data_IF_973749889350
#
_entry.id   IF_973749889350
#
_cell.length_a   1.000
_cell.length_b   1.000
_cell.length_c   1.000
_cell.angle_alpha   90.00
_cell.angle_beta   90.00
_cell.angle_gamma   90.00
#
_symmetry.space_group_name_H-M   'P 1'
#
loop_
_entity.id
_entity.type
_entity.pdbx_description
1 polymer ?
#
# COMPACT_ATOMS: atom_id res chain seq x y z
N UNK A 1 22.37 47.85 -19.98
CA UNK A 1 23.18 46.81 -18.34
C UNK A 1 22.12 45.85 -17.57
N UNK A 2 22.38 44.81 -17.81
CA UNK A 2 21.37 44.06 -17.38
C UNK A 2 21.86 43.23 -15.96
N UNK A 3 21.26 43.82 -14.95
CA UNK A 3 21.63 43.34 -13.30
C UNK A 3 21.13 42.03 -13.24
N UNK A 4 22.31 41.30 -12.89
CA UNK A 4 21.79 39.87 -12.63
C UNK A 4 21.35 39.61 -11.27
N UNK A 5 20.03 39.43 -10.95
CA UNK A 5 19.15 39.49 -9.72
C UNK A 5 20.00 38.56 -8.80
N UNK A 6 20.76 38.42 -7.77
CA UNK A 6 21.23 37.39 -6.69
C UNK A 6 19.97 37.55 -6.07
N UNK A 7 19.39 36.54 -6.51
CA UNK A 7 18.51 35.81 -5.45
C UNK A 7 19.05 35.08 -4.12
N UNK A 8 18.61 35.09 -3.26
CA UNK A 8 19.05 34.49 -2.02
C UNK A 8 18.51 32.86 -1.85
N UNK A 9 18.82 31.91 -1.21
CA UNK A 9 18.32 30.36 -1.30
C UNK A 9 16.75 30.70 -0.60
N UNK A 10 16.54 31.20 0.20
CA UNK A 10 15.17 31.55 0.63
C UNK A 10 14.09 31.85 -0.86
N UNK A 11 14.78 32.77 -1.29
CA UNK A 11 14.20 32.89 -2.56
C UNK A 11 14.17 32.30 -3.69
N UNK A 12 15.38 31.46 -3.99
CA UNK A 12 15.07 30.29 -5.16
C UNK A 12 14.33 29.41 -4.81
N UNK A 13 14.02 29.35 -3.37
CA UNK A 13 13.30 28.20 -2.89
C UNK A 13 11.71 28.39 -2.76
N UNK A 14 11.26 29.73 -2.70
CA UNK A 14 10.30 30.59 -2.74
C UNK A 14 9.89 30.58 -4.65
N UNK A 15 10.17 30.88 -5.22
CA UNK A 15 10.42 30.56 -6.68
C UNK A 15 10.61 29.56 -7.61
N UNK A 16 10.95 28.26 -7.05
CA UNK A 16 10.55 27.11 -7.24
C UNK A 16 9.74 26.17 -7.15
N UNK A 17 9.37 26.58 -5.78
CA UNK A 17 7.87 26.18 -5.15
C UNK A 17 6.54 26.84 -6.00
N UNK A 18 6.58 28.26 -6.19
CA UNK A 18 5.69 28.84 -6.96
C UNK A 18 5.71 28.55 -8.53
N UNK A 19 7.03 28.27 -8.87
CA UNK A 19 6.99 27.74 -10.58
C UNK A 19 6.17 26.10 -10.60
N UNK A 20 6.91 25.60 -9.74
CA UNK A 20 6.40 24.19 -9.69
C UNK A 20 4.98 23.75 -9.12
N UNK A 21 4.32 25.33 -8.51
CA UNK A 21 3.04 25.29 -8.76
C UNK A 21 2.16 25.16 -9.78
N UNK A 22 2.53 25.23 -11.12
CA UNK A 22 2.31 25.02 -12.62
C UNK A 22 2.15 23.42 -12.21
N UNK A 23 0.67 22.93 -12.83
CA UNK A 23 0.35 22.04 -12.92
C UNK A 23 1.22 21.10 -13.48
N UNK A 24 1.94 20.36 -12.61
CA UNK A 24 2.69 19.28 -12.92
C UNK A 24 1.60 17.92 -12.45
N UNK A 25 0.87 17.16 -13.27
CA UNK A 25 0.10 15.79 -13.04
C UNK A 25 0.53 15.05 -12.03
N UNK A 26 0.33 14.55 -10.65
CA UNK A 26 1.01 13.84 -9.94
C UNK A 26 1.20 12.56 -10.52
N UNK A 27 2.44 12.09 -11.14
CA UNK A 27 2.44 11.03 -11.87
C UNK A 27 3.32 9.93 -11.17
N UNK A 28 2.82 8.84 -10.84
CA UNK A 28 3.73 7.69 -10.38
C UNK A 28 4.28 7.16 -11.15
N UNK A 29 6.12 6.73 -10.13
CA UNK A 29 7.31 6.78 -10.89
C UNK A 29 7.45 4.99 -10.10
N UNK A 30 8.40 4.70 -11.10
CA UNK A 30 8.72 3.07 -10.95
C UNK A 30 10.41 3.40 -11.10
N UNK A 31 11.06 2.87 -9.94
CA UNK A 31 12.81 2.76 -10.13
C UNK A 31 12.73 1.33 -9.46
N UNK A 32 13.81 0.97 -10.65
CA UNK A 32 14.77 -0.29 -9.52
C UNK A 32 15.76 0.11 -9.42
N UNK A 33 16.19 0.76 -8.31
CA UNK A 33 17.54 1.09 -8.27
C UNK A 33 19.13 -0.06 -7.73
N UNK A 34 18.41 -1.55 -7.12
CA UNK A 34 19.24 -1.98 -6.76
C UNK A 34 18.39 -3.65 -7.40
N UNK A 35 20.04 -4.36 -8.15
CA UNK A 35 18.99 -5.72 -7.67
C UNK A 35 20.23 -6.70 -6.74
N UNK A 36 19.86 -7.87 -6.19
CA UNK A 36 20.69 -8.61 -6.07
C UNK A 36 20.50 -10.29 -6.10
N UNK A 37 21.80 -10.96 -6.31
CA UNK A 37 21.66 -12.53 -6.44
C UNK A 37 21.44 -12.94 -4.44
N UNK A 38 20.66 -13.72 -4.94
CA UNK A 38 20.29 -14.50 -3.53
C UNK A 38 20.87 -16.11 -4.47
N UNK A 39 21.62 -16.43 -3.28
CA UNK A 39 22.21 -17.72 -3.55
C UNK A 39 21.96 -18.50 -2.07
N UNK A 40 21.00 -19.98 -2.20
CA UNK A 40 20.29 -20.98 -0.98
C UNK A 40 21.31 -22.42 -1.53
N UNK A 41 21.16 -23.57 -0.79
CA UNK A 41 21.43 -24.59 -0.99
C UNK A 41 20.64 -24.62 -2.26
N UNK A 42 19.50 -24.62 -2.53
CA UNK A 42 18.53 -25.49 -3.40
C UNK A 42 18.43 -24.27 -4.51
N UNK A 43 18.58 -23.02 -4.76
CA UNK A 43 18.59 -22.00 -5.34
C UNK A 43 19.07 -20.54 -5.46
N UNK A 44 19.48 -20.35 -7.02
CA UNK A 44 20.01 -19.10 -6.77
C UNK A 44 18.88 -18.13 -8.08
N UNK A 45 18.43 -17.33 -7.80
CA UNK A 45 17.78 -16.16 -8.11
C UNK A 45 18.06 -14.96 -7.78
N UNK A 46 17.46 -14.00 -8.82
CA UNK A 46 17.74 -12.12 -8.58
C UNK A 46 16.34 -11.91 -8.14
N UNK A 47 16.53 -10.73 -7.17
CA UNK A 47 15.58 -9.71 -6.77
C UNK A 47 16.05 -8.74 -6.91
N UNK A 48 15.02 -7.93 -7.39
CA UNK A 48 15.11 -6.36 -7.60
C UNK A 48 14.06 -5.56 -6.51
N UNK A 49 14.94 -4.44 -5.95
CA UNK A 49 14.09 -3.38 -4.77
C UNK A 49 13.16 -2.78 -6.39
N UNK A 50 11.87 -2.59 -6.09
CA UNK A 50 11.18 -1.93 -6.67
C UNK A 50 10.39 -0.76 -5.87
N UNK A 51 11.18 0.82 -6.38
CA UNK A 51 10.34 1.97 -5.81
C UNK A 51 9.30 2.39 -5.88
N UNK A 52 8.23 2.51 -5.21
CA UNK A 52 7.56 3.91 -5.80
C UNK A 52 7.24 5.26 -5.92
N UNK A 53 7.21 6.18 -6.65
CA UNK A 53 7.30 7.65 -5.83
C UNK A 53 6.46 8.33 -6.86
N UNK A 54 5.83 9.57 -6.15
CA UNK A 54 5.27 10.19 -6.62
C UNK A 54 5.91 11.67 -7.08
N UNK A 55 6.03 11.52 -8.25
CA UNK A 55 6.25 12.96 -9.03
C UNK A 55 5.73 13.93 -8.68
N UNK A 56 5.76 15.47 -8.52
CA UNK A 56 4.88 17.15 -8.73
C UNK A 56 4.63 17.08 -7.23
N UNK A 57 5.21 15.85 -6.31
CA UNK A 57 4.70 16.17 -4.78
C UNK A 57 5.88 16.14 -3.95
N UNK A 58 6.13 16.82 -2.26
CA UNK A 58 6.86 16.19 -1.79
C UNK A 58 6.88 14.84 -1.73
N UNK A 59 7.73 13.71 -1.86
CA UNK A 59 7.77 12.17 -1.45
C UNK A 59 8.53 12.01 -0.36
N UNK A 60 8.14 12.21 1.29
CA UNK A 60 8.39 12.45 1.79
C UNK A 60 9.10 10.77 2.61
N UNK A 61 8.70 9.69 1.93
CA UNK A 61 8.86 8.37 2.57
C UNK A 61 9.74 7.23 0.82
N UNK A 62 10.60 7.18 1.44
CA UNK A 62 10.91 6.41 0.00
C UNK A 62 10.68 4.83 0.06
N UNK A 63 9.48 3.99 -0.09
CA UNK A 63 9.13 3.32 0.43
C UNK A 63 9.65 2.08 -1.16
N UNK A 64 9.37 0.81 -1.14
CA UNK A 64 9.79 -0.57 -1.78
C UNK A 64 9.58 -1.49 -1.70
N UNK A 65 9.79 -2.45 -2.58
CA UNK A 65 9.15 -3.74 -2.46
C UNK A 65 10.19 -4.61 -3.13
N UNK A 66 9.90 -6.01 -2.82
CA UNK A 66 11.32 -6.78 -3.36
C UNK A 66 10.60 -7.77 -4.16
N UNK A 67 11.13 -7.82 -5.71
CA UNK A 67 10.50 -8.91 -6.48
C UNK A 67 11.29 -9.32 -7.32
N UNK A 68 10.99 -10.93 -7.50
CA UNK A 68 11.70 -11.63 -8.57
C UNK A 68 11.44 -11.85 -9.66
N UNK A 69 12.01 -12.11 -10.55
CA UNK A 69 11.25 -11.75 -12.59
C UNK A 69 10.21 -12.71 -12.37
N UNK A 70 9.89 -13.58 -11.65
CA UNK A 70 8.74 -14.55 -11.57
C UNK A 70 7.76 -13.95 -10.96
N UNK A 71 7.67 -13.12 -10.38
CA UNK A 71 6.67 -11.93 -9.77
C UNK A 71 6.32 -11.42 -10.99
N UNK A 72 6.91 -10.60 -11.57
CA UNK A 72 6.73 -9.73 -13.21
C UNK A 72 5.80 -10.92 -13.92
N UNK A 73 6.28 -11.85 -14.15
CA UNK A 73 5.54 -12.77 -14.83
C UNK A 73 3.93 -13.24 -14.65
N UNK A 74 4.01 -13.35 -13.66
CA UNK A 74 2.41 -13.84 -12.60
C UNK A 74 1.74 -12.16 -12.68
N UNK A 75 2.65 -10.97 -12.33
CA UNK A 75 1.36 -10.06 -12.65
C UNK A 75 1.07 -10.28 -14.19
N UNK A 76 1.83 -10.38 -15.57
CA UNK A 76 1.33 -10.42 -16.50
C UNK A 76 0.24 -10.98 -16.81
N UNK A 77 0.72 -12.32 -16.76
CA UNK A 77 -0.44 -13.43 -16.91
C UNK A 77 -1.67 -12.93 -16.22
N UNK A 78 -2.05 -12.83 -14.65
CA UNK A 78 -2.97 -12.21 -14.11
C UNK A 78 -3.62 -11.27 -15.08
N UNK A 79 -2.91 -9.99 -15.61
CA UNK A 79 -3.55 -8.80 -16.47
C UNK A 79 -4.08 -9.19 -17.39
N UNK A 80 -3.27 -10.50 -18.25
CA UNK A 80 -3.69 -11.07 -19.95
C UNK A 80 -5.07 -11.50 -19.24
N UNK A 81 -5.16 -12.54 -18.55
CA UNK A 81 -6.49 -13.02 -17.89
C UNK A 81 -7.65 -12.42 -17.48
N UNK A 82 -7.42 -10.86 -17.39
CA UNK A 82 -8.37 -10.14 -16.83
C UNK A 82 -8.77 -9.33 -18.33
N UNK A 83 -7.41 -8.71 -18.76
CA UNK A 83 -7.61 -7.55 -20.12
C UNK A 83 -7.47 -7.92 -21.48
N UNK A 84 -7.06 -9.25 -21.68
CA UNK A 84 -6.45 -9.82 -22.57
C UNK A 84 -5.87 -8.61 -24.26
N UNK A 85 -7.14 -8.49 -25.24
CA UNK A 85 -6.67 -7.67 -25.77
C UNK A 85 -6.49 -6.71 -25.56
N UNK A 86 -6.02 -5.34 -23.75
CA UNK A 86 -6.33 -4.31 -23.92
C UNK A 86 -4.67 -4.42 -24.10
N UNK A 87 -3.80 -5.63 -23.72
CA UNK A 87 -2.20 -5.54 -23.22
C UNK A 87 -1.37 -6.78 -24.37
N UNK A 88 -1.62 -6.21 -25.96
CA UNK A 88 -0.93 -7.02 -26.60
C UNK A 88 0.08 -5.98 -26.66
N UNK A 89 0.05 -4.65 -26.79
CA UNK A 89 1.50 -4.26 -27.02
C UNK A 89 2.45 -4.12 -25.73
N UNK A 90 1.42 -4.54 -24.36
CA UNK A 90 2.70 -4.52 -23.17
C UNK A 90 3.12 -6.20 -22.71
N UNK A 91 4.55 -6.18 -22.94
CA UNK A 91 5.12 -7.40 -22.54
C UNK A 91 6.26 -7.06 -21.57
N UNK A 92 6.61 -7.63 -20.63
CA UNK A 92 7.73 -7.91 -19.72
C UNK A 92 9.03 -8.58 -20.72
N UNK A 93 10.41 -8.02 -20.11
CA UNK A 93 11.70 -8.30 -21.01
C UNK A 93 11.62 -9.98 -20.73
N UNK A 94 12.09 -10.38 -22.40
CA UNK A 94 12.25 -11.86 -22.42
C UNK A 94 13.39 -12.82 -21.08
N UNK A 95 12.26 -14.28 -21.46
CA UNK A 95 12.98 -14.87 -20.47
C UNK A 95 14.31 -15.50 -20.74
N UNK A 96 15.49 -15.35 -20.20
CA UNK A 96 17.18 -15.61 -20.66
C UNK A 96 17.07 -17.06 -19.99
N UNK A 97 17.25 -17.70 -21.15
CA UNK A 97 18.16 -19.43 -20.85
C UNK A 97 19.35 -19.42 -20.03
N UNK A 98 20.21 -18.62 -20.16
CA UNK A 98 21.50 -18.27 -19.72
C UNK A 98 22.35 -16.85 -19.51
N UNK A 99 23.31 -17.03 -19.17
CA UNK A 99 23.70 -15.36 -18.59
C UNK A 99 22.78 -14.27 -17.80
N UNK A 100 21.89 -14.90 -17.35
CA UNK A 100 20.82 -13.98 -16.28
C UNK A 100 21.46 -13.52 -14.90
N UNK A 101 22.72 -13.75 -14.87
CA UNK A 101 23.73 -12.63 -13.59
C UNK A 101 24.43 -12.10 -14.13
N UNK A 102 25.29 -12.07 -15.08
CA UNK A 102 25.84 -11.07 -15.90
C UNK A 102 25.27 -10.06 -15.48
N UNK A 103 26.08 -8.90 -15.12
CA UNK A 103 26.09 -7.46 -14.72
C UNK A 103 25.53 -6.76 -15.75
N UNK A 104 25.66 -6.80 -16.65
CA UNK A 104 25.05 -5.87 -18.19
C UNK A 104 23.78 -6.64 -18.49
N UNK A 105 23.03 -7.97 -18.48
CA UNK A 105 22.35 -8.52 -18.75
C UNK A 105 21.05 -7.97 -17.61
N UNK A 106 21.82 -7.68 -15.82
CA UNK A 106 20.87 -7.60 -14.88
C UNK A 106 20.47 -6.11 -15.35
N UNK A 107 21.59 -5.29 -15.70
CA UNK A 107 21.52 -3.81 -16.13
C UNK A 107 20.41 -3.31 -16.87
N UNK A 108 20.38 -4.56 -18.17
CA UNK A 108 19.08 -4.05 -19.48
C UNK A 108 17.95 -4.22 -19.20
N UNK A 109 18.09 -5.70 -17.87
CA UNK A 109 16.55 -6.35 -17.22
C UNK A 109 16.05 -5.45 -17.05
N UNK A 110 16.62 -4.91 -15.53
CA UNK A 110 16.56 -3.71 -14.89
C UNK A 110 16.09 -2.83 -15.12
N UNK A 111 16.35 -2.21 -16.23
CA UNK A 111 15.88 -0.54 -16.86
C UNK A 111 14.59 -1.43 -17.78
N UNK A 112 14.51 -2.30 -18.53
CA UNK A 112 12.99 -2.83 -19.12
C UNK A 112 12.04 -3.60 -18.39
N UNK A 113 12.37 -3.85 -16.93
CA UNK A 113 11.37 -4.06 -16.11
C UNK A 113 10.92 -2.59 -15.38
N UNK A 114 11.55 -1.37 -15.25
CA UNK A 114 11.47 0.00 -15.16
C UNK A 114 10.11 0.46 -16.53
N UNK A 115 10.81 0.37 -17.54
CA UNK A 115 9.90 0.51 -18.46
C UNK A 115 8.70 -0.30 -18.63
N UNK A 116 8.60 -1.49 -18.47
CA UNK A 116 7.54 -2.04 -18.53
C UNK A 116 6.20 -1.79 -17.17
N UNK A 117 6.82 -1.82 -15.99
CA UNK A 117 5.95 -1.04 -15.20
C UNK A 117 5.40 0.48 -15.48
N UNK A 118 6.22 0.99 -15.81
CA UNK A 118 5.65 2.48 -16.81
C UNK A 118 4.65 2.27 -17.79
N UNK A 119 4.57 1.66 -18.90
CA UNK A 119 3.71 0.95 -19.69
C UNK A 119 2.36 0.74 -18.87
N UNK A 120 2.58 -0.69 -17.69
CA UNK A 120 1.30 -0.98 -17.64
C UNK A 120 0.38 0.22 -16.70
N UNK A 121 1.21 0.93 -16.15
CA UNK A 121 0.58 1.91 -15.49
C UNK A 121 -0.21 3.30 -16.40
N UNK A 122 0.56 3.23 -17.13
CA UNK A 122 -0.11 3.89 -18.66
C UNK A 122 -1.35 3.63 -18.85
N UNK A 123 -1.53 2.35 -19.14
CA UNK A 123 -2.81 1.46 -19.35
C UNK A 123 -3.85 1.84 -18.43
N UNK A 124 -5.10 2.84 -18.43
CA UNK A 124 -5.96 3.00 -17.59
C UNK A 124 -6.30 2.04 -17.09
N UNK A 125 -6.58 0.75 -17.65
CA UNK A 125 -8.04 -0.50 -16.73
C UNK A 125 -6.68 -0.99 -15.89
N UNK A 126 -5.53 -1.53 -16.67
CA UNK A 126 -4.24 -1.78 -15.65
C UNK A 126 -4.14 -1.47 -14.16
N UNK A 127 -3.92 0.47 -14.43
CA UNK A 127 -3.71 1.19 -13.58
C UNK A 127 -4.48 1.12 -12.21
N UNK A 128 -5.75 0.94 -12.60
CA UNK A 128 -7.30 0.70 -11.63
C UNK A 128 -7.19 -0.25 -10.98
N UNK A 129 -6.93 -2.03 -11.52
CA UNK A 129 -7.05 -2.74 -11.81
C UNK A 129 -6.39 -3.10 -10.17
N UNK A 130 -7.23 -3.93 -9.17
CA UNK A 130 -6.27 -4.26 -7.96
C UNK A 130 -5.41 -5.04 -7.98
N UNK A 131 -4.80 -5.55 -9.13
CA UNK A 131 -4.22 -6.90 -9.60
C UNK A 131 -2.78 -6.17 -9.68
N UNK A 132 -2.67 -4.60 -10.26
CA UNK A 132 -1.77 -4.01 -10.11
C UNK A 132 -1.49 -3.67 -8.77
N UNK A 133 -1.97 -2.78 -8.02
CA UNK A 133 -1.72 -2.29 -6.77
C UNK A 133 -1.13 -3.65 -5.68
N UNK A 134 -1.91 -4.75 -5.87
CA UNK A 134 -1.84 -6.15 -5.20
C UNK A 134 -0.17 -6.00 -5.73
N UNK A 135 0.15 -6.59 -6.93
CA UNK A 135 1.68 -6.57 -7.12
C UNK A 135 2.83 -5.43 -6.28
N UNK A 136 1.98 -4.65 -5.98
CA UNK A 136 3.21 -3.99 -4.18
C UNK A 136 2.20 -3.91 -2.50
N UNK A 137 1.05 -4.59 -2.95
CA UNK A 137 1.13 -4.45 -1.32
C UNK A 137 0.91 -6.18 -0.75
N UNK A 138 0.62 -7.12 -1.38
CA UNK A 138 -0.17 -8.27 -1.45
C UNK A 138 1.13 -9.14 -0.69
N UNK A 139 2.11 -9.37 -1.06
CA UNK A 139 3.18 -10.06 -0.39
C UNK A 139 3.84 -9.40 0.88
N UNK A 140 3.68 -8.09 1.06
CA UNK A 140 4.15 -7.48 2.19
C UNK A 140 3.38 -7.10 3.42
N UNK A 141 1.76 -7.21 2.60
CA UNK A 141 0.70 -7.20 4.07
C UNK A 141 0.51 -8.92 4.45
N UNK A 142 0.96 -9.67 3.61
CA UNK A 142 0.81 -10.84 4.12
C UNK A 142 1.68 -11.28 5.07
N UNK A 143 2.84 -10.73 4.81
CA UNK A 143 4.21 -10.91 5.08
C UNK A 143 3.54 -10.26 7.18
N UNK A 144 3.03 -8.86 6.85
CA UNK A 144 2.56 -8.58 8.31
C UNK A 144 2.04 -9.07 9.04
N UNK A 145 0.64 -9.41 8.32
CA UNK A 145 -0.22 -10.69 9.09
C UNK A 145 0.32 -11.16 9.80
N UNK A 146 0.82 -12.49 9.04
CA UNK A 146 1.71 -13.58 9.53
C UNK A 146 2.86 -13.37 10.81
N UNK A 147 3.35 -11.93 11.10
CA UNK A 147 4.54 -11.30 11.89
C UNK A 147 2.87 -11.33 13.27
N UNK A 148 1.94 -10.89 12.82
CA UNK A 148 0.62 -10.23 13.99
C UNK A 148 0.11 -11.14 14.27
N UNK A 149 -0.34 -12.54 13.91
CA UNK A 149 -0.71 -13.88 14.11
C UNK A 149 0.45 -14.57 15.31
N UNK A 150 1.78 -14.32 14.76
CA UNK A 150 2.82 -14.89 15.54
C UNK A 150 3.18 -13.79 16.32
N UNK A 151 2.30 -13.03 17.18
CA UNK A 151 2.39 -11.80 18.25
C UNK A 151 3.77 -11.10 18.13
N UNK A 152 4.16 -10.76 16.79
CA UNK A 152 5.42 -10.17 16.27
C UNK A 152 4.86 -8.69 16.49
N UNK A 153 4.09 -8.26 17.03
CA UNK A 153 3.59 -6.14 16.83
C UNK A 153 4.30 -5.67 16.95
N UNK A 154 5.68 -5.44 16.70
CA UNK A 154 6.42 -4.38 16.92
C UNK A 154 7.11 -4.60 15.22
N UNK A 155 7.26 -5.74 14.96
CA UNK A 155 7.47 -6.00 13.42
C UNK A 155 7.25 -6.04 12.28
N UNK A 156 5.07 -6.24 12.93
CA UNK A 156 4.51 -6.37 12.25
C UNK A 156 4.01 -5.10 11.96
N UNK A 157 4.04 -4.31 12.53
CA UNK A 157 3.81 -2.72 12.67
C UNK A 157 4.40 -2.01 11.48
N UNK A 158 6.02 -1.84 11.50
CA UNK A 158 6.65 -1.55 10.54
C UNK A 158 6.57 -1.78 9.24
N UNK A 159 5.98 -3.01 8.91
CA UNK A 159 5.97 -3.78 7.74
C UNK A 159 4.25 -2.91 7.44
N UNK A 160 3.51 -2.80 8.20
CA UNK A 160 2.16 -2.00 7.55
C UNK A 160 2.56 -0.92 7.65
N UNK A 161 3.42 -0.19 8.19
CA UNK A 161 3.43 1.19 7.57
C UNK A 161 4.16 1.19 6.39
N UNK A 162 5.08 0.35 6.18
CA UNK A 162 5.41 0.68 4.62
C UNK A 162 4.43 0.23 3.23
N UNK A 163 3.40 -0.66 4.04
CA UNK A 163 2.60 -1.15 3.02
C UNK A 163 1.61 0.29 3.23
N UNK A 164 0.68 0.78 3.99
CA UNK A 164 0.22 2.16 4.11
C UNK A 164 0.29 3.10 3.23
N UNK A 165 2.30 3.11 3.65
CA UNK A 165 2.99 4.35 2.40
C UNK A 165 2.45 4.21 1.30
N UNK A 166 2.95 2.76 0.53
CA UNK A 166 2.77 2.28 -0.38
C UNK A 166 1.21 2.80 -1.42
N UNK A 167 0.45 2.24 -0.47
CA UNK A 167 -1.22 2.01 -0.76
C UNK A 167 -1.32 3.65 -0.80
N UNK A 168 -1.07 4.96 -0.07
CA UNK A 168 -1.06 5.89 -0.08
C UNK A 168 -0.83 6.44 -1.29
N UNK A 169 0.25 5.85 -1.48
CA UNK A 169 1.14 5.95 -2.91
C UNK A 169 0.52 5.87 -3.96
N UNK A 170 -0.74 4.81 -4.15
CA UNK A 170 -1.44 3.85 -4.76
C UNK A 170 -3.05 5.26 -4.57
N UNK A 171 -3.39 5.52 -3.64
CA UNK A 171 -4.56 5.77 -3.47
C UNK A 171 -5.45 6.77 -4.67
N UNK A 172 -4.82 7.52 -5.18
CA UNK A 172 -5.34 8.03 -6.55
C UNK A 172 -6.12 7.15 -7.70
N UNK A 173 -5.34 5.78 -7.60
CA UNK A 173 -6.08 5.00 -9.02
C UNK A 173 -6.80 3.84 -8.08
N UNK A 174 -6.64 4.12 -7.14
CA UNK A 174 -7.41 2.61 -6.41
C UNK A 174 -8.40 2.88 -5.47
N UNK A 175 -9.35 1.68 -5.18
CA UNK A 175 -10.45 2.05 -4.48
C UNK A 175 -9.97 2.36 -2.94
N UNK A 176 -10.57 3.11 -2.07
CA UNK A 176 -10.05 3.45 -0.79
C UNK A 176 -10.36 2.48 -0.01
N UNK A 177 -10.85 1.45 -0.47
CA UNK A 177 -11.14 0.05 0.19
C UNK A 177 -9.50 -0.73 0.59
N UNK A 178 -9.11 -0.30 -0.49
CA UNK A 178 -7.49 -1.30 -0.63
C UNK A 178 -6.78 -0.61 0.90
N UNK A 179 -6.93 0.63 2.06
CA UNK A 179 -6.22 0.50 2.85
C UNK A 179 -6.74 0.03 4.01
N UNK A 180 -8.23 -0.63 3.91
CA UNK A 180 -9.15 -0.68 5.49
C UNK A 180 -8.09 -2.06 6.02
N UNK A 181 -7.69 -3.08 5.42
CA UNK A 181 -7.41 -4.04 6.12
C UNK A 181 -5.88 -3.77 6.58
N UNK A 182 -5.28 -2.96 6.35
CA UNK A 182 -3.76 -2.43 6.74
C UNK A 182 -3.96 -1.51 8.35
N UNK A 183 -4.89 -0.40 8.29
CA UNK A 183 -5.75 0.26 8.83
C UNK A 183 -6.29 -0.29 10.30
N UNK A 184 -6.90 -1.25 9.77
CA UNK A 184 -7.56 -2.38 10.94
C UNK A 184 -6.52 -3.21 11.60
N UNK A 185 -5.38 -3.27 11.16
CA UNK A 185 -3.97 -4.37 11.50
C UNK A 185 -3.19 -4.15 12.55
N UNK A 186 -3.15 -2.38 11.83
CA UNK A 186 -2.42 -1.16 12.59
C UNK A 186 -2.93 -0.67 13.96
N UNK A 187 -4.17 -0.50 13.71
CA UNK A 187 -4.90 -0.13 15.02
C UNK A 187 -4.81 -1.59 16.62
N UNK A 188 -5.04 -2.99 15.69
CA UNK A 188 -4.74 -3.98 16.38
C UNK A 188 -3.52 -4.35 16.78
N UNK A 189 -2.41 -4.15 16.34
CA UNK A 189 -1.08 -4.50 16.58
C UNK A 189 -0.61 -3.14 17.67
N UNK A 190 -1.06 -1.68 17.61
CA UNK A 190 -0.81 -0.63 18.47
C UNK A 190 -1.70 -1.07 20.02
N UNK A 191 -2.86 -1.37 19.62
CA UNK A 191 -3.77 -2.12 21.08
C UNK A 191 -2.74 -3.10 21.43
N UNK A 192 -2.34 -3.84 21.07
CA UNK A 192 -1.48 -5.31 21.62
C UNK A 192 -0.37 -4.35 22.23
N UNK A 193 0.31 -3.72 21.70
CA UNK A 193 1.46 -2.41 22.42
C UNK A 193 1.21 -1.67 23.34
N UNK A 194 0.04 -1.68 23.74
CA UNK A 194 -0.45 -0.76 24.87
C UNK A 194 -0.52 1.01 24.37
N UNK A 195 -0.16 1.29 23.12
CA UNK A 195 -0.27 2.48 22.22
C UNK A 195 -1.62 2.88 22.18
N UNK A 196 -2.60 3.12 23.05
CA UNK A 196 -4.06 3.52 22.81
C UNK A 196 -4.42 4.88 21.90
N UNK A 197 -3.06 5.85 22.08
CA UNK A 197 -3.59 6.88 20.82
C UNK A 197 -3.28 6.70 19.79
N UNK A 198 -2.48 5.83 19.01
CA UNK A 198 -1.95 5.38 18.02
C UNK A 198 -3.00 4.77 17.38
N UNK A 199 -3.41 3.47 18.13
CA UNK A 199 -4.61 2.21 18.05
C UNK A 199 -6.13 3.45 17.65
N UNK A 200 -6.43 4.63 18.38
CA UNK A 200 -7.47 5.25 18.03
C UNK A 200 -7.27 6.02 16.71
N UNK A 201 -5.80 6.96 16.81
CA UNK A 201 -6.02 7.72 14.88
C UNK A 201 -5.68 6.68 13.91
N UNK A 202 -5.23 5.49 13.82
CA UNK A 202 -5.66 4.59 13.41
C UNK A 202 -7.00 3.92 12.98
N UNK A 203 -7.79 3.54 13.86
CA UNK A 203 -9.04 2.67 14.25
C UNK A 203 -10.12 4.34 13.20
N UNK A 204 -9.44 5.80 13.45
CA UNK A 204 -10.13 6.80 13.41
C UNK A 204 -10.21 6.72 11.45
N UNK A 205 -9.06 6.74 11.17
CA UNK A 205 -8.87 6.55 9.66
C UNK A 205 -9.07 5.51 8.84
N UNK A 206 -9.27 4.17 9.42
CA UNK A 206 -9.97 2.78 8.95
C UNK A 206 -11.75 3.44 8.90
N UNK A 207 -12.39 3.55 9.79
CA UNK A 207 -13.68 3.85 10.26
C UNK A 207 -14.68 4.71 8.86
N UNK A 208 -14.05 6.25 8.34
CA UNK A 208 -14.65 6.66 6.86
C UNK A 208 -14.69 5.21 5.98
N UNK A 209 -13.78 4.61 6.04
CA UNK A 209 -13.41 3.80 4.84
C UNK A 209 -14.71 2.91 5.16
N UNK A 210 -14.17 2.01 6.13
CA UNK A 210 -15.34 1.14 6.41
C UNK A 210 -17.00 1.35 6.11
N UNK A 211 -17.57 2.43 6.39
CA UNK A 211 -18.64 3.42 5.62
C UNK A 211 -18.83 3.59 4.09
N UNK A 212 -17.64 3.92 4.13
CA UNK A 212 -17.98 4.20 2.25
C UNK A 212 -18.35 3.00 1.50
N UNK A 213 -17.26 1.69 1.94
CA UNK A 213 -17.42 0.70 1.15
C UNK A 213 -18.56 -0.72 1.40
N UNK A 214 -19.28 -0.09 2.47
CA UNK A 214 -20.33 -0.37 3.35
C UNK A 214 -20.16 -1.72 4.17
N UNK A 215 -19.37 -1.61 4.68
CA UNK A 215 -18.53 -3.22 5.74
C UNK A 215 -18.73 -3.15 6.80
N UNK A 216 -20.72 -3.73 6.98
CA UNK A 216 -20.99 -3.71 8.22
C UNK A 216 -19.55 -4.23 9.28
N UNK A 217 -19.08 -5.48 9.11
CA UNK A 217 -18.83 -6.16 10.39
C UNK A 217 -17.47 -5.27 10.53
N UNK A 218 -16.77 -4.67 9.64
CA UNK A 218 -15.57 -4.06 10.07
C UNK A 218 -15.81 -2.57 10.52
N UNK A 219 -16.98 -2.16 9.99
CA UNK A 219 -17.57 -0.78 10.74
C UNK A 219 -17.89 -1.37 12.44
N UNK A 220 -18.89 -2.28 12.46
CA UNK A 220 -19.20 -2.28 14.16
C UNK A 220 -18.25 -2.92 14.79
N UNK A 221 -16.83 -3.79 14.27
CA UNK A 221 -15.86 -3.65 15.12
C UNK A 221 -14.94 -2.69 15.28
N UNK A 222 -14.68 -1.61 14.19
CA UNK A 222 -14.19 -0.18 14.81
C UNK A 222 -14.66 0.81 15.45
N UNK A 223 -16.02 0.50 15.35
CA UNK A 223 -17.24 1.43 16.74
C UNK A 223 -16.81 1.22 17.98
N UNK A 224 -16.92 -0.12 18.08
CA UNK A 224 -16.76 -0.97 19.46
C UNK A 224 -15.17 -0.54 19.74
N UNK A 225 -14.14 -0.82 19.48
CA UNK A 225 -12.55 -0.46 19.49
C UNK A 225 -12.29 0.94 19.72
N UNK A 226 -13.21 1.64 18.97
CA UNK A 226 -13.29 3.09 19.20
C UNK A 226 -13.72 3.57 20.60
N UNK A 227 -14.74 3.05 20.65
CA UNK A 227 -15.45 3.09 22.40
C UNK A 227 -14.75 2.86 23.46
N UNK A 228 -14.03 1.30 23.30
CA UNK A 228 -13.00 0.78 23.89
C UNK A 228 -11.66 1.97 24.62
N UNK A 229 -11.35 2.59 23.71
CA UNK A 229 -9.77 3.07 23.45
C UNK A 229 -10.39 4.71 24.58
N UNK A 230 -11.97 5.39 23.75
CA UNK A 230 -11.97 6.75 23.65
C UNK A 230 -12.83 6.44 25.59
N UNK A 231 -13.38 5.43 26.07
CA UNK A 231 -13.13 5.37 27.73
C UNK A 231 -11.88 5.35 28.52
N UNK A 232 -10.94 4.14 27.66
CA UNK A 232 -9.58 4.38 28.16
C UNK A 232 -8.69 5.65 28.21
N UNK A 233 -9.06 6.70 27.26
CA UNK A 233 -8.22 8.15 27.15
C UNK A 233 -9.49 9.03 27.50
N UNK A 234 -10.25 9.03 28.07
CA UNK A 234 -11.15 9.75 28.81
C UNK A 234 -11.74 10.14 27.62
N UNK A 235 -11.46 10.24 26.54
CA UNK A 235 -12.37 10.79 25.51
C UNK A 235 -14.05 10.90 24.90
N UNK A 236 -14.75 12.07 24.73
CA UNK A 236 -16.13 11.56 24.56
C UNK A 236 -16.53 10.59 23.29
N UNK A 237 -17.34 9.16 23.81
CA UNK A 237 -18.06 7.89 23.10
C UNK A 237 -18.47 8.45 22.60
N UNK A 238 -20.39 9.02 22.42
CA UNK A 238 -21.69 9.14 22.72
C UNK A 238 -22.08 8.85 21.21
N UNK A 239 -21.88 9.96 20.04
CA UNK A 239 -21.89 9.76 18.95
C UNK A 239 -21.80 8.38 18.11
N UNK A 240 -20.55 7.74 18.47
CA UNK A 240 -19.98 6.24 18.19
C UNK A 240 -21.15 4.98 18.84
N UNK A 241 -21.54 5.43 20.37
CA UNK A 241 -22.54 4.62 21.02
C UNK A 241 -23.42 4.66 20.00
N UNK A 242 -24.25 5.48 19.84
CA UNK A 242 -25.46 6.12 18.66
C UNK A 242 -25.27 4.90 17.55
N UNK A 243 -24.02 5.47 16.86
CA UNK A 243 -23.90 4.64 15.79
C UNK A 243 -24.09 3.43 15.57
N UNK A 244 -23.30 2.41 16.86
CA UNK A 244 -23.54 1.56 16.92
C UNK A 244 -24.42 0.51 17.38
N UNK A 245 -25.59 1.35 18.00
CA UNK A 245 -26.74 1.10 18.40
C UNK A 245 -27.73 0.82 16.84
N UNK A 246 -27.73 2.30 16.36
CA UNK A 246 -28.17 2.23 14.61
C UNK A 246 -27.80 1.23 13.66
N UNK A 247 -26.31 0.23 14.18
CA UNK A 247 -25.86 -1.33 13.36
C UNK A 247 -27.03 -2.24 13.78
N UNK A 248 -26.73 -2.61 15.57
CA UNK A 248 -27.07 -3.41 16.24
C UNK A 248 -29.26 -3.82 16.14
N UNK A 249 -29.28 -2.36 15.78
CA UNK A 249 -30.84 -2.75 15.69
C UNK A 249 -31.54 -3.11 14.26
N UNK A 250 -30.96 -2.70 13.43
CA UNK A 250 -30.89 -3.23 11.81
C UNK A 250 -31.07 -5.44 11.97
N UNK A 251 -32.31 -5.19 10.88
CA UNK A 251 -32.57 -7.05 10.95
C UNK A 251 -31.32 -7.89 10.99
N UNK A 252 -30.76 -8.70 11.96
CA UNK A 252 -29.63 -9.39 12.36
C UNK A 252 -29.35 -10.52 11.17
N UNK A 253 -28.85 -9.63 9.93
CA UNK A 253 -28.38 -11.12 8.94
C UNK A 253 -27.31 -12.31 9.60
N UNK A 254 -27.11 -12.18 10.80
CA UNK A 254 -26.16 -13.02 11.66
C UNK A 254 -26.30 -13.51 13.32
N UNK A 255 -26.47 -14.56 13.55
CA UNK A 255 -27.19 -14.77 15.12
C UNK A 255 -25.73 -14.78 16.17
N UNK A 256 -24.71 -14.28 15.78
CA UNK A 256 -23.48 -14.16 16.51
C UNK A 256 -23.43 -13.08 16.87
N UNK A 257 -22.16 -12.89 18.03
CA UNK A 257 -21.83 -11.79 18.35
C UNK A 257 -20.83 -11.30 17.36
N UNK A 258 -21.28 -9.88 16.57
CA UNK A 258 -20.57 -9.69 15.91
C UNK A 258 -18.84 -9.61 16.16
N UNK A 259 -17.63 -10.37 15.59
CA UNK A 259 -16.20 -10.70 15.73
C UNK A 259 -15.57 -9.56 16.10
N UNK A 260 -14.95 -9.39 16.95
CA UNK A 260 -13.38 -8.37 17.46
C UNK A 260 -12.97 -7.96 16.16
N UNK A 261 -12.07 -6.47 16.03
CA UNK A 261 -11.31 -6.32 15.33
C UNK A 261 -10.60 -7.28 14.55
N UNK A 262 -9.66 -7.69 16.01
CA UNK A 262 -8.71 -8.64 16.22
C UNK A 262 -9.25 -9.91 15.31
N UNK A 263 -10.23 -10.78 15.31
CA UNK A 263 -10.93 -12.20 15.16
C UNK A 263 -11.20 -11.39 13.24
N UNK A 264 -11.49 -10.38 12.99
CA UNK A 264 -11.66 -10.04 11.30
C UNK A 264 -10.32 -10.02 10.84
N UNK A 265 -9.53 -9.33 11.21
CA UNK A 265 -7.83 -9.29 10.50
C UNK A 265 -7.20 -10.41 10.06
N UNK A 266 -7.31 -11.38 11.54
CA UNK A 266 -6.84 -12.93 11.49
C UNK A 266 -7.98 -13.34 10.11
N UNK A 267 -9.02 -13.53 10.33
CA UNK A 267 -9.88 -14.29 9.36
C UNK A 267 -9.73 -13.88 7.96
N UNK A 268 -8.60 -12.67 7.19
CA UNK A 268 -8.24 -12.35 6.24
C UNK A 268 -7.48 -13.00 5.66
N UNK A 269 -7.04 -14.16 6.49
CA UNK A 269 -6.10 -14.99 5.78
C UNK A 269 -6.52 -17.40 5.74
N UNK A 270 -7.68 -17.03 6.30
CA UNK A 270 -8.57 -18.63 5.97
C UNK A 270 -9.22 -18.30 4.10
#
# INVERSE_FOLDING_TARGET
MSAASALTTKQLQQKLSSEKKSEHPVLLLFEIPSTRVVENQLSKYVVYEVVVMLSGSFDSSRVSVERRYSDFLRLQRLLLEEFDSTLEDVSPPPKLLSGNFCAAVLLQRRLALQDYLAKLFSTRCVRHSPLFAAFFTDAEQRGALVLLRGGQFSLALRQLEDVLALQEKLQCWQSPALRLPTLCALAVCHCDLQQHQEALDAAQRALPVARRCGLRSHRAALLRLLMDLSYRLGLPGARLQDELQGLQDQPPTLKYDPPTLKELVIQQFT
#
